data_IF_982317667309
#
_entry.id   IF_982317667309
#
_cell.length_a   1.000
_cell.length_b   1.000
_cell.length_c   1.000
_cell.angle_alpha   90.00
_cell.angle_beta   90.00
_cell.angle_gamma   90.00
#
_symmetry.space_group_name_H-M   'P 1'
#
loop_
_entity.id
_entity.type
_entity.pdbx_description
1 polymer ?
#
# COMPACT_ATOMS: atom_id res chain seq x y z
N UNK A 1 9.83 -26.36 -47.41
CA UNK A 1 10.27 -25.82 -45.93
C UNK A 1 10.75 -24.35 -46.31
N UNK A 2 10.17 -23.63 -47.32
CA UNK A 2 10.41 -22.10 -47.49
C UNK A 2 9.16 -21.07 -46.64
N UNK A 3 8.50 -21.56 -46.77
CA UNK A 3 6.95 -20.90 -45.85
C UNK A 3 7.13 -21.13 -44.64
N UNK A 4 7.32 -22.39 -44.10
CA UNK A 4 7.21 -23.14 -42.74
C UNK A 4 8.47 -21.76 -41.44
N UNK A 5 9.52 -20.81 -41.92
CA UNK A 5 10.28 -20.57 -41.73
C UNK A 5 10.06 -19.30 -41.45
N UNK A 6 9.00 -18.32 -42.21
CA UNK A 6 8.26 -17.32 -42.49
C UNK A 6 7.35 -17.26 -41.66
N UNK A 7 6.51 -18.08 -40.73
CA UNK A 7 5.41 -18.09 -39.98
C UNK A 7 6.50 -18.17 -38.86
N UNK A 8 7.44 -18.59 -38.59
CA UNK A 8 8.53 -19.15 -37.34
C UNK A 8 8.82 -17.45 -36.52
N UNK A 9 8.74 -16.90 -37.71
CA UNK A 9 9.47 -14.99 -37.75
C UNK A 9 8.26 -13.80 -37.24
N UNK A 10 7.50 -14.13 -37.58
CA UNK A 10 6.45 -13.24 -36.85
C UNK A 10 5.33 -13.61 -35.57
N UNK A 11 5.97 -14.66 -35.23
CA UNK A 11 5.68 -14.91 -33.58
C UNK A 11 6.37 -14.12 -32.83
N UNK A 12 7.64 -13.61 -33.16
CA UNK A 12 8.45 -12.82 -32.00
C UNK A 12 8.09 -11.24 -32.06
N UNK A 13 7.22 -10.66 -32.78
CA UNK A 13 7.41 -9.37 -32.91
C UNK A 13 6.44 -8.95 -32.05
N UNK A 14 5.14 -9.84 -31.63
CA UNK A 14 3.87 -9.07 -30.41
C UNK A 14 4.42 -8.86 -28.80
N UNK A 15 5.40 -9.02 -28.63
CA UNK A 15 5.54 -8.90 -27.34
C UNK A 15 6.42 -7.67 -26.65
N UNK A 16 6.77 -6.63 -27.34
CA UNK A 16 7.35 -5.52 -26.97
C UNK A 16 6.29 -4.03 -26.98
N UNK A 17 5.57 -4.08 -26.40
CA UNK A 17 4.84 -3.02 -25.83
C UNK A 17 4.46 -2.79 -24.33
N UNK A 18 6.14 -3.12 -23.53
CA UNK A 18 5.88 -2.91 -22.22
C UNK A 18 6.23 -1.09 -21.89
N UNK A 19 5.15 -0.37 -21.56
CA UNK A 19 5.43 0.96 -20.94
C UNK A 19 6.35 1.09 -20.22
N UNK A 20 7.53 2.20 -20.17
CA UNK A 20 8.20 2.22 -19.34
C UNK A 20 7.70 2.41 -17.90
N UNK A 21 6.75 3.15 -17.67
CA UNK A 21 6.00 3.16 -16.58
C UNK A 21 4.71 2.40 -16.30
N UNK A 22 5.03 1.21 -15.35
CA UNK A 22 3.81 0.03 -15.20
C UNK A 22 3.01 0.37 -13.68
N UNK A 23 2.04 -0.22 -13.47
CA UNK A 23 1.24 -0.15 -12.00
C UNK A 23 1.01 -1.74 -12.25
N UNK A 24 1.05 -2.42 -10.96
CA UNK A 24 0.37 -3.44 -10.44
C UNK A 24 -0.56 -2.98 -9.48
N UNK A 25 -1.42 -3.54 -9.59
CA UNK A 25 -2.22 -3.67 -8.62
C UNK A 25 -2.92 -5.15 -8.30
N UNK A 26 -2.82 -5.26 -6.97
CA UNK A 26 -3.32 -6.66 -5.76
C UNK A 26 -3.48 -6.98 -4.68
N UNK A 27 -3.44 -8.12 -4.39
CA UNK A 27 -4.13 -8.00 -2.63
C UNK A 27 -2.87 -8.57 -1.62
N UNK A 28 -2.76 -7.88 -0.58
CA UNK A 28 -1.53 -8.67 0.64
C UNK A 28 -2.47 -8.73 2.08
N UNK A 29 -1.71 -9.49 2.97
CA UNK A 29 -2.87 -9.80 3.65
C UNK A 29 -1.47 -10.45 5.00
N UNK A 30 -2.12 -9.41 6.18
CA UNK A 30 -0.96 -10.24 7.51
C UNK A 30 -2.28 -11.11 8.45
N UNK A 31 -1.70 -11.76 8.71
CA UNK A 31 -2.75 -13.32 8.97
C UNK A 31 -2.66 -13.01 10.56
N UNK A 32 -3.54 -13.27 11.69
CA UNK A 32 -3.91 -13.32 12.92
C UNK A 32 -2.64 -12.50 13.09
N UNK A 33 -2.61 -12.16 14.31
CA UNK A 33 -2.14 -11.54 15.13
C UNK A 33 -2.12 -11.70 17.19
N UNK A 34 -1.36 -11.23 17.45
CA UNK A 34 -1.07 -11.70 19.23
C UNK A 34 -1.13 -9.86 19.97
N UNK A 35 -1.47 -9.93 21.07
CA UNK A 35 -1.12 -8.73 22.22
C UNK A 35 -1.75 -9.03 23.69
N UNK A 36 -0.93 -9.05 24.36
CA UNK A 36 -0.49 -9.57 25.53
C UNK A 36 -1.24 -11.39 25.74
N UNK A 37 -2.15 -11.18 26.44
CA UNK A 37 -2.86 -12.51 26.54
C UNK A 37 -4.31 -12.51 25.55
N UNK A 38 -4.11 -11.89 24.20
CA UNK A 38 -5.08 -12.22 23.44
C UNK A 38 -4.46 -12.74 21.92
N UNK A 39 -5.16 -13.06 21.76
CA UNK A 39 -4.32 -13.60 20.36
C UNK A 39 -6.01 -13.70 18.91
N UNK A 40 -6.01 -13.64 17.96
CA UNK A 40 -6.98 -13.76 17.09
C UNK A 40 -6.28 -14.23 15.72
N UNK A 41 -6.82 -15.15 14.73
CA UNK A 41 -7.06 -16.15 13.77
C UNK A 41 -7.61 -15.07 12.75
N UNK A 42 -7.82 -13.65 12.63
CA UNK A 42 -8.57 -13.03 11.39
C UNK A 42 -7.22 -12.35 10.89
N UNK A 43 -7.49 -12.07 9.71
CA UNK A 43 -6.49 -11.11 8.80
C UNK A 43 -6.90 -9.93 8.29
N UNK A 44 -5.48 -9.00 8.52
CA UNK A 44 -5.85 -7.87 8.33
C UNK A 44 -5.45 -7.20 6.36
N UNK A 45 -6.89 -7.48 5.44
CA UNK A 45 -6.42 -7.30 4.34
C UNK A 45 -6.29 -5.91 3.66
N UNK A 46 -5.11 -5.73 2.50
CA UNK A 46 -5.03 -4.10 2.45
C UNK A 46 -4.68 -4.60 0.61
N UNK A 47 -5.01 -3.42 0.36
CA UNK A 47 -4.92 -3.35 -1.39
C UNK A 47 -3.64 -2.69 -1.84
N UNK A 48 -2.93 -3.54 -2.50
CA UNK A 48 -1.68 -3.27 -3.29
C UNK A 48 -1.42 -2.72 -3.93
N UNK A 49 -0.71 -1.47 -4.37
CA UNK A 49 -0.22 -1.05 -5.42
C UNK A 49 0.88 -0.42 -5.75
N UNK A 50 1.48 -0.74 -6.69
CA UNK A 50 3.00 -0.75 -6.84
C UNK A 50 3.51 -0.27 -8.29
N UNK A 51 4.05 1.03 -8.11
CA UNK A 51 4.78 1.79 -9.33
C UNK A 51 5.88 1.35 -9.89
N UNK A 52 6.07 0.67 -10.99
CA UNK A 52 7.43 0.71 -11.58
C UNK A 52 7.87 1.21 -12.44
N UNK A 53 8.88 1.66 -13.13
CA UNK A 53 9.85 1.68 -14.00
C UNK A 53 10.64 1.11 -14.67
N UNK A 54 10.40 0.31 -15.87
CA UNK A 54 11.16 -0.76 -16.26
C UNK A 54 10.45 -2.15 -15.32
N UNK A 55 11.79 -2.88 -14.80
CA UNK A 55 11.77 -3.56 -13.91
C UNK A 55 11.91 -3.14 -12.44
N UNK A 56 12.43 -1.88 -12.26
CA UNK A 56 12.58 -1.10 -10.84
C UNK A 56 10.96 -0.72 -10.10
N UNK A 57 10.90 -1.68 -8.90
CA UNK A 57 9.96 -0.99 -7.97
C UNK A 57 10.01 0.69 -7.66
N UNK A 58 9.68 1.67 -8.04
CA UNK A 58 9.58 2.68 -7.54
C UNK A 58 8.91 3.31 -6.20
N UNK A 59 7.62 2.99 -5.83
CA UNK A 59 6.95 3.01 -4.90
C UNK A 59 6.26 1.89 -4.73
N UNK A 60 5.55 1.32 -3.78
CA UNK A 60 4.54 0.41 -2.95
C UNK A 60 3.43 0.98 -1.98
N UNK A 61 2.48 0.62 -2.58
CA UNK A 61 1.59 1.11 -1.32
C UNK A 61 0.60 -0.31 -0.95
N UNK A 62 0.81 -0.57 0.28
CA UNK A 62 -0.83 -1.59 1.15
C UNK A 62 -1.49 -0.28 1.61
N UNK A 63 -2.51 -0.53 1.47
CA UNK A 63 -3.75 0.49 2.22
C UNK A 63 -4.48 -0.30 2.35
N UNK A 64 -5.47 0.10 3.72
CA UNK A 64 -6.48 -0.62 4.06
C UNK A 64 -7.60 -0.16 4.87
N UNK A 65 -8.68 -0.09 5.23
CA UNK A 65 -9.69 0.51 5.86
C UNK A 65 -9.48 -1.04 7.26
N UNK A 66 -9.26 -0.08 8.18
CA UNK A 66 -9.53 -1.31 9.72
C UNK A 66 -10.91 -1.18 9.92
N UNK A 67 -11.24 -2.33 10.33
CA UNK A 67 -12.57 -2.22 10.92
C UNK A 67 -12.34 -1.88 12.21
N UNK A 68 -13.40 -0.92 13.01
CA UNK A 68 -13.47 -0.54 14.05
C UNK A 68 -13.26 -1.72 15.31
N UNK A 69 -14.07 -2.76 15.08
CA UNK A 69 -14.03 -4.11 15.58
C UNK A 69 -12.94 -4.84 15.22
N UNK A 70 -11.91 -4.43 14.72
CA UNK A 70 -11.11 -5.68 14.57
C UNK A 70 -9.82 -5.43 15.52
N UNK A 71 -9.76 -6.82 15.51
CA UNK A 71 -8.47 -6.89 16.92
C UNK A 71 -6.68 -6.30 16.90
N UNK A 72 -7.18 -6.35 15.81
CA UNK A 72 -5.95 -5.58 14.48
C UNK A 72 -5.83 -4.02 15.88
N UNK A 73 -6.72 -3.55 15.82
CA UNK A 73 -6.50 -2.15 16.67
C UNK A 73 -6.27 -2.52 18.11
N UNK A 74 -5.98 -3.22 18.72
CA UNK A 74 -5.53 -3.56 20.04
C UNK A 74 -3.57 -3.23 20.10
N UNK A 75 -3.51 -3.33 18.59
CA UNK A 75 -1.72 -3.09 18.39
C UNK A 75 -1.63 -1.42 18.30
N UNK A 76 -2.29 -0.84 18.43
CA UNK A 76 -2.25 0.54 18.93
C UNK A 76 -2.73 1.21 20.48
N UNK A 77 -1.53 1.85 20.78
CA UNK A 77 -1.06 2.39 21.95
C UNK A 77 -2.91 3.60 22.07
N UNK A 78 -3.20 3.57 23.70
CA UNK A 78 -4.49 4.65 23.87
C UNK A 78 -4.20 5.99 23.19
N UNK A 79 -3.47 6.58 22.43
CA UNK A 79 -3.07 8.18 22.15
C UNK A 79 -3.35 7.68 20.57
N UNK A 80 -2.80 6.76 19.55
CA UNK A 80 -2.87 6.29 18.48
C UNK A 80 -4.25 5.76 18.45
N UNK A 81 -5.48 5.24 19.10
CA UNK A 81 -6.86 5.10 19.45
C UNK A 81 -7.15 5.90 19.37
N UNK A 82 -6.98 7.40 20.42
CA UNK A 82 -8.01 8.29 20.11
C UNK A 82 -8.25 9.01 18.68
N UNK A 83 -6.63 9.17 18.45
CA UNK A 83 -6.59 9.69 16.87
C UNK A 83 -7.31 8.94 16.04
N UNK A 84 -7.40 7.91 15.85
CA UNK A 84 -8.28 6.51 15.02
C UNK A 84 -9.73 7.34 15.26
N UNK A 85 -10.43 7.00 16.60
CA UNK A 85 -11.34 7.55 16.49
C UNK A 85 -11.99 9.09 16.50
N UNK A 86 -10.79 9.96 16.49
CA UNK A 86 -11.28 11.15 16.00
C UNK A 86 -11.42 11.67 14.28
N UNK A 87 -11.06 10.50 13.68
CA UNK A 87 -11.19 10.26 11.49
C UNK A 87 -12.25 9.74 11.57
N UNK A 88 -13.55 10.80 10.94
CA UNK A 88 -14.63 9.85 10.43
C UNK A 88 -14.05 9.01 9.14
N UNK A 89 -12.95 9.00 8.29
CA UNK A 89 -12.84 7.97 7.90
C UNK A 89 -11.35 8.27 8.08
N UNK A 90 -10.42 6.89 7.71
CA UNK A 90 -9.11 6.55 7.89
C UNK A 90 -8.72 5.22 7.24
N UNK A 91 -7.41 5.13 6.64
CA UNK A 91 -6.70 4.28 6.54
C UNK A 91 -5.06 3.96 6.72
N UNK A 92 -4.85 2.80 7.15
CA UNK A 92 -3.57 2.12 7.08
C UNK A 92 -2.71 2.41 6.20
N UNK A 93 -2.28 3.01 6.22
CA UNK A 93 -0.77 2.67 5.07
C UNK A 93 0.33 2.69 5.34
N UNK A 94 1.30 1.36 4.42
CA UNK A 94 2.27 1.09 4.41
C UNK A 94 2.91 1.56 3.23
N UNK A 95 4.19 2.78 3.36
CA UNK A 95 4.13 3.50 1.65
C UNK A 95 6.09 2.43 2.14
N UNK A 96 6.27 2.43 0.59
CA UNK A 96 7.95 1.59 -0.02
C UNK A 96 7.73 2.82 -1.12
N UNK A 97 9.49 3.48 -0.94
CA UNK A 97 9.91 4.22 -1.20
C UNK A 97 11.26 3.88 -2.48
N UNK A 98 11.57 3.32 -3.36
CA UNK A 98 12.44 3.06 -3.40
C UNK A 98 13.85 4.47 -3.80
N UNK A 99 13.99 5.04 -4.71
CA UNK A 99 14.25 6.69 -4.98
C UNK A 99 13.36 7.67 -4.84
N UNK A 100 13.69 8.78 -4.16
CA UNK A 100 13.25 10.02 -3.71
C UNK A 100 13.05 10.98 -4.76
N UNK A 101 14.07 11.05 -5.84
CA UNK A 101 14.05 12.01 -6.50
C UNK A 101 12.70 11.26 -8.37
N UNK A 102 12.35 10.27 -7.72
CA UNK A 102 11.41 9.91 -9.07
C UNK A 102 9.91 9.75 -8.19
N UNK A 103 9.51 9.07 -7.22
CA UNK A 103 8.23 8.81 -6.23
C UNK A 103 8.98 9.12 -5.16
N UNK A 104 8.49 10.53 -4.26
CA UNK A 104 8.62 10.45 -3.07
C UNK A 104 7.72 10.16 -2.23
N UNK A 105 7.71 9.99 -0.95
CA UNK A 105 6.66 9.49 -0.31
C UNK A 105 6.21 11.11 0.31
N UNK A 106 6.65 12.40 -0.04
CA UNK A 106 5.98 13.32 0.03
C UNK A 106 5.27 13.79 -1.10
N UNK A 107 5.51 13.19 -2.35
CA UNK A 107 4.07 13.62 -3.07
C UNK A 107 2.99 12.66 -3.14
N UNK A 108 2.82 11.53 -2.54
CA UNK A 108 2.17 10.63 -1.93
C UNK A 108 1.13 11.17 -1.06
N UNK A 109 1.97 12.07 -0.01
CA UNK A 109 1.16 12.37 1.50
C UNK A 109 0.55 13.77 1.12
N UNK A 110 1.19 14.70 -0.06
CA UNK A 110 0.77 15.81 -0.82
C UNK A 110 -0.61 15.50 -0.80
N UNK A 111 -0.46 14.71 -2.12
CA UNK A 111 -1.78 14.14 -2.95
C UNK A 111 -3.03 13.79 -1.82
N UNK A 112 -2.89 12.98 -0.74
CA UNK A 112 -3.49 12.68 0.73
C UNK A 112 -3.84 14.13 1.19
N UNK A 113 -2.83 14.70 2.01
CA UNK A 113 -3.59 15.89 1.98
C UNK A 113 -4.25 17.08 1.41
N UNK A 114 -4.11 17.11 0.06
CA UNK A 114 -4.97 17.61 -0.92
C UNK A 114 -6.57 17.17 -0.87
N UNK A 115 -6.72 15.79 -0.41
CA UNK A 115 -7.99 15.05 -0.23
C UNK A 115 -8.68 14.84 1.22
N UNK A 116 -7.88 15.96 1.81
CA UNK A 116 -8.34 16.14 2.93
C UNK A 116 -7.36 15.05 4.24
N UNK A 117 -7.18 14.29 3.68
CA UNK A 117 -6.06 13.04 4.33
C UNK A 117 -4.65 13.85 5.10
N UNK A 118 -4.58 14.17 6.61
CA UNK A 118 -3.90 14.23 7.38
C UNK A 118 -2.88 12.55 7.59
N UNK A 119 -1.56 12.61 7.31
CA UNK A 119 -0.57 11.66 8.04
C UNK A 119 -0.47 11.60 9.12
N UNK A 120 -0.51 10.78 9.94
CA UNK A 120 -0.04 10.44 11.27
C UNK A 120 1.01 8.93 11.63
N UNK A 121 2.20 9.01 12.18
CA UNK A 121 3.05 8.26 12.50
C UNK A 121 1.93 7.84 13.98
N UNK A 122 2.29 5.81 13.66
CA UNK A 122 1.42 5.25 14.12
C UNK A 122 2.25 4.06 14.80
N UNK A 123 3.66 4.65 15.86
CA UNK A 123 4.96 3.69 16.36
C UNK A 123 4.70 2.83 16.69
N UNK A 124 3.73 2.47 17.96
CA UNK A 124 3.42 0.96 18.43
C UNK A 124 2.52 0.15 17.52
N UNK A 125 1.43 0.79 16.70
CA UNK A 125 1.28 -0.44 15.82
C UNK A 125 2.54 -1.23 15.00
N UNK A 126 3.58 0.22 14.29
CA UNK A 126 4.31 -0.67 13.50
C UNK A 126 5.58 -0.83 13.87
N UNK A 127 5.71 -1.08 15.29
CA UNK A 127 6.36 -1.50 16.33
C UNK A 127 5.51 -2.93 16.43
N UNK A 128 4.47 -3.26 16.70
CA UNK A 128 4.03 -4.96 17.08
C UNK A 128 3.85 -5.51 15.67
N UNK A 129 3.84 -5.04 14.11
CA UNK A 129 3.67 -5.56 13.04
C UNK A 129 5.31 -5.73 12.89
N UNK A 130 6.04 -4.83 13.26
CA UNK A 130 7.86 -5.35 13.05
C UNK A 130 8.12 -6.83 14.19
N UNK A 131 7.24 -6.82 15.23
CA UNK A 131 7.38 -7.89 15.89
C UNK A 131 6.09 -9.13 15.51
N UNK A 132 6.12 -9.08 14.13
CA UNK A 132 5.14 -10.22 14.04
C UNK A 132 5.67 -11.05 13.06
N UNK A 133 5.57 -12.45 13.18
CA UNK A 133 6.58 -13.63 12.73
C UNK A 133 6.48 -13.48 11.64
N UNK A 134 5.37 -13.35 10.15
CA UNK A 134 5.64 -12.72 9.09
C UNK A 134 6.10 -11.64 8.86
N UNK A 135 6.79 -10.60 9.46
CA UNK A 135 6.93 -9.20 9.00
C UNK A 135 8.60 -9.63 8.11
N UNK A 136 9.58 -10.56 8.67
CA UNK A 136 10.70 -10.51 7.59
C UNK A 136 10.15 -11.41 6.45
N UNK A 137 9.25 -12.35 6.24
CA UNK A 137 8.84 -13.13 5.03
C UNK A 137 8.20 -12.39 4.17
N UNK A 138 7.22 -11.04 4.79
CA UNK A 138 6.66 -10.44 4.16
C UNK A 138 7.43 -9.32 3.44
N UNK A 139 8.87 -9.29 3.49
CA UNK A 139 9.63 -7.75 3.57
C UNK A 139 9.22 -6.39 3.84
N UNK A 140 8.46 -6.46 5.11
CA UNK A 140 7.91 -5.35 5.11
C UNK A 140 9.01 -4.25 6.13
N UNK A 141 10.60 -4.66 6.08
CA UNK A 141 11.85 -3.68 6.81
C UNK A 141 11.60 -2.09 6.37
N UNK A 142 11.27 -2.09 4.74
CA UNK A 142 11.88 -0.31 4.90
C UNK A 142 10.28 0.21 4.19
N UNK A 143 9.04 -0.39 4.82
CA UNK A 143 7.76 -0.10 4.60
C UNK A 143 7.43 1.19 5.99
N UNK A 144 7.63 2.44 5.15
CA UNK A 144 6.65 2.79 6.80
C UNK A 144 5.28 3.11 6.92
N UNK A 145 5.07 2.95 7.86
CA UNK A 145 3.61 2.68 8.61
C UNK A 145 2.83 3.76 9.23
N UNK A 146 1.65 4.58 8.31
CA UNK A 146 1.08 5.85 8.71
C UNK A 146 -0.49 5.26 8.87
N UNK A 147 -1.16 5.93 9.56
CA UNK A 147 -2.41 6.13 9.40
C UNK A 147 -2.83 7.61 8.92
N UNK A 148 -3.68 7.63 7.98
CA UNK A 148 -4.27 8.66 7.20
C UNK A 148 -5.88 8.66 7.46
N UNK A 149 -6.03 10.10 7.84
CA UNK A 149 -7.28 10.39 8.69
C UNK A 149 -7.86 11.39 8.10
N UNK A 150 -9.07 11.44 7.82
CA UNK A 150 -9.54 12.67 7.56
C UNK A 150 -11.22 12.85 8.48
N UNK A 151 -11.18 14.03 8.93
CA UNK A 151 -12.07 14.35 10.10
C UNK A 151 -13.52 14.97 9.47
N UNK A 152 -13.47 15.43 8.13
CA UNK A 152 -14.52 15.98 7.89
C UNK A 152 -15.68 15.23 6.98
N UNK A 153 -14.83 14.48 6.45
CA UNK A 153 -16.00 13.50 5.08
C UNK A 153 -15.08 12.09 4.74
N UNK A 154 -15.97 11.06 5.01
CA UNK A 154 -15.10 9.95 3.88
C UNK A 154 -15.44 10.16 2.81
N UNK A 155 -14.51 9.59 2.32
CA UNK A 155 -14.28 9.78 0.68
C UNK A 155 -13.61 8.50 -0.34
N UNK A 156 -13.67 8.45 -1.52
CA UNK A 156 -12.28 7.82 -1.98
C UNK A 156 -11.10 7.93 -2.16
N UNK A 157 -10.10 7.85 -2.57
CA UNK A 157 -8.63 8.15 -2.74
C UNK A 157 -8.13 8.11 -4.13
N UNK A 158 -7.49 9.25 -4.69
CA UNK A 158 -6.71 9.11 -5.59
C UNK A 158 -5.57 9.34 -5.47
N UNK A 159 -4.59 8.42 -6.63
CA UNK A 159 -3.14 8.65 -6.45
C UNK A 159 -2.56 8.89 -7.72
N UNK A 160 -2.10 9.92 -8.10
CA UNK A 160 -1.62 10.10 -9.92
C UNK A 160 -0.13 10.37 -9.49
N UNK A 161 0.89 9.84 -9.89
CA UNK A 161 2.22 10.58 -9.94
C UNK A 161 2.62 10.40 -11.79
N UNK A 162 3.33 11.23 -11.92
CA UNK A 162 3.96 11.96 -12.70
C UNK A 162 4.14 10.86 -14.21
N UNK A 163 4.29 10.46 -15.04
CA UNK A 163 3.49 9.73 -16.39
C UNK A 163 3.24 8.01 -16.19
N UNK A 164 2.43 8.30 -14.77
CA UNK A 164 1.35 7.09 -14.64
C UNK A 164 -0.09 7.31 -14.78
N UNK A 165 -0.97 6.81 -14.81
CA UNK A 165 -1.94 6.78 -15.07
C UNK A 165 -2.84 6.86 -13.08
N UNK A 166 -3.63 7.20 -12.92
CA UNK A 166 -4.45 7.61 -11.82
C UNK A 166 -4.81 6.44 -11.73
N UNK A 167 -4.38 6.17 -10.03
CA UNK A 167 -5.37 4.55 -9.61
C UNK A 167 -6.46 5.29 -8.23
N UNK A 168 -7.70 4.61 -8.46
CA UNK A 168 -8.43 4.83 -6.97
C UNK A 168 -7.81 3.98 -6.09
N UNK A 169 -7.66 4.09 -4.85
CA UNK A 169 -7.95 3.65 -3.67
C UNK A 169 -9.18 3.08 -2.89
N UNK A 170 -9.68 1.95 -2.44
CA UNK A 170 -10.91 1.83 -2.60
C UNK A 170 -11.32 1.23 -3.56
N UNK A 171 -12.24 0.27 -3.54
CA UNK A 171 -14.04 -0.34 -3.62
C UNK A 171 -14.29 -0.72 -1.98
#
# INVERSE_FOLDING_TARGET
MKYALLTFSLLFVACANLSKNSIKEGDFSIKRGVFKNQSWDESLNFDRVSWYHELSLNFDLLITKIDPTSPFLNWLSPSEKALFNECKDHFLALTYHLDSDRISKRMFYSQMNEQGYKDYLIPNFARALKLHPDFEFLSLQLYQVSLLCNKDKAGELEVTFPSFRTVKLSK
#
